data_IF_220737701317
#
_entry.id   IF_220737701317
#
_cell.length_a   1.000
_cell.length_b   1.000
_cell.length_c   1.000
_cell.angle_alpha   90.00
_cell.angle_beta   90.00
_cell.angle_gamma   90.00
#
_symmetry.space_group_name_H-M   'P 1'
#
loop_
_entity.id
_entity.type
_entity.pdbx_description
1 polymer ?
#
# COMPACT_ATOMS: atom_id res chain seq x y z
N UNK A 1 -18.37 4.38 -30.91
CA UNK A 1 -17.82 3.46 -29.94
C UNK A 1 -17.00 2.09 -30.27
N UNK A 2 -15.27 2.43 -30.38
CA UNK A 2 -14.91 1.20 -30.14
C UNK A 2 -15.03 -0.01 -28.98
N UNK A 3 -15.33 -1.08 -29.71
CA UNK A 3 -15.58 -2.53 -28.96
C UNK A 3 -14.45 -2.53 -28.01
N UNK A 4 -14.90 -2.27 -26.87
CA UNK A 4 -14.23 -2.51 -25.49
C UNK A 4 -13.81 -4.04 -25.50
N UNK A 5 -12.58 -4.63 -25.55
CA UNK A 5 -12.02 -6.13 -26.10
C UNK A 5 -11.56 -6.48 -24.47
N UNK A 6 -12.59 -7.46 -24.52
CA UNK A 6 -12.95 -8.42 -23.26
C UNK A 6 -11.66 -9.25 -23.55
N UNK A 7 -11.14 -9.07 -22.32
CA UNK A 7 -9.81 -9.88 -22.21
C UNK A 7 -9.52 -11.26 -21.22
N UNK A 8 -9.65 -12.31 -21.71
CA UNK A 8 -9.53 -13.50 -20.71
C UNK A 8 -7.99 -13.36 -20.12
N UNK A 9 -8.23 -13.06 -18.46
CA UNK A 9 -6.80 -12.99 -17.85
C UNK A 9 -6.64 -14.54 -17.43
N UNK A 10 -7.82 -15.67 -16.82
CA UNK A 10 -7.28 -16.84 -16.17
C UNK A 10 -9.04 -17.19 -16.45
N UNK A 11 -8.32 -18.75 -16.88
CA UNK A 11 -9.62 -19.60 -16.50
C UNK A 11 -9.28 -21.05 -16.16
N UNK A 12 -10.40 -21.10 -15.01
CA UNK A 12 -10.24 -22.75 -14.35
C UNK A 12 -11.67 -23.53 -14.50
N UNK A 13 -11.79 -24.42 -13.98
CA UNK A 13 -13.06 -25.10 -13.67
C UNK A 13 -13.93 -24.87 -12.69
N UNK A 14 -13.72 -23.80 -11.85
CA UNK A 14 -14.30 -22.85 -10.62
C UNK A 14 -15.02 -21.68 -11.34
N UNK A 15 -13.85 -20.79 -11.85
CA UNK A 15 -14.65 -19.39 -12.12
C UNK A 15 -13.38 -19.13 -13.58
N UNK A 16 -13.84 -17.79 -13.70
CA UNK A 16 -13.10 -17.36 -15.19
C UNK A 16 -13.41 -15.63 -15.12
N UNK A 17 -11.51 -15.25 -15.03
CA UNK A 17 -11.37 -13.77 -14.84
C UNK A 17 -11.33 -13.12 -16.20
N UNK A 18 -11.83 -11.99 -16.42
CA UNK A 18 -11.74 -11.15 -17.24
C UNK A 18 -11.71 -9.76 -17.02
N UNK A 19 -10.65 -9.13 -18.16
CA UNK A 19 -10.88 -7.83 -17.69
C UNK A 19 -11.76 -7.09 -18.92
N UNK A 20 -12.54 -6.20 -18.94
CA UNK A 20 -13.72 -5.54 -19.79
C UNK A 20 -13.29 -3.90 -19.65
N UNK A 21 -12.54 -3.11 -20.40
CA UNK A 21 -12.22 -1.56 -19.95
C UNK A 21 -11.37 -1.29 -18.53
N UNK A 22 -12.73 -0.59 -18.00
CA UNK A 22 -12.39 -0.77 -16.46
C UNK A 22 -12.81 -1.31 -15.16
N UNK A 23 -12.83 -2.73 -16.40
CA UNK A 23 -14.07 -3.80 -15.10
C UNK A 23 -13.16 -4.61 -15.03
N UNK A 24 -12.64 -5.53 -13.77
CA UNK A 24 -12.10 -6.36 -13.93
C UNK A 24 -13.29 -7.08 -12.98
N UNK A 25 -13.55 -8.69 -13.62
CA UNK A 25 -14.87 -9.21 -13.78
C UNK A 25 -14.49 -11.05 -13.19
N UNK A 26 -14.42 -11.01 -11.54
CA UNK A 26 -14.38 -12.90 -11.71
C UNK A 26 -15.71 -13.14 -11.93
N UNK A 27 -15.86 -14.50 -12.88
CA UNK A 27 -17.48 -14.86 -13.05
C UNK A 27 -17.05 -16.43 -12.39
N UNK A 28 -17.63 -16.84 -11.55
CA UNK A 28 -18.17 -18.40 -10.77
C UNK A 28 -19.13 -19.01 -11.86
N UNK A 29 -18.37 -19.98 -11.92
CA UNK A 29 -19.05 -21.06 -13.08
C UNK A 29 -19.59 -22.25 -12.26
N UNK A 30 -19.40 -22.43 -10.73
CA UNK A 30 -20.75 -23.65 -9.93
C UNK A 30 -21.21 -22.48 -8.52
N UNK A 31 -21.37 -22.94 -7.79
CA UNK A 31 -22.14 -22.53 -6.66
C UNK A 31 -21.01 -22.34 -5.69
N UNK A 32 -20.73 -20.65 -4.98
CA UNK A 32 -19.72 -20.37 -4.02
C UNK A 32 -20.24 -19.84 -2.85
N UNK A 33 -19.66 -19.89 -1.58
CA UNK A 33 -19.94 -19.16 -0.61
C UNK A 33 -19.03 -17.62 -0.92
N UNK A 34 -19.58 -16.72 -0.85
CA UNK A 34 -18.97 -15.73 -0.77
C UNK A 34 -18.91 -15.02 0.07
N UNK A 35 -17.65 -14.24 1.02
CA UNK A 35 -17.60 -12.72 1.68
C UNK A 35 -17.13 -11.92 1.51
N UNK A 36 -17.29 -10.60 1.05
CA UNK A 36 -17.05 -9.42 0.90
C UNK A 36 -17.60 -8.23 1.26
N UNK A 37 -17.02 -7.24 1.20
CA UNK A 37 -17.34 -5.70 1.86
C UNK A 37 -18.38 -4.95 0.84
N UNK A 38 -18.98 -5.05 -0.46
CA UNK A 38 -19.70 -4.30 -1.24
C UNK A 38 -21.11 -4.22 -0.15
N UNK A 39 -21.53 -2.98 -0.38
CA UNK A 39 -22.54 -2.45 0.22
C UNK A 39 -23.88 -3.13 -0.40
N UNK A 40 -23.73 -3.73 -1.92
CA UNK A 40 -25.14 -4.36 -2.10
C UNK A 40 -24.23 -5.86 -2.00
N UNK A 41 -25.41 -6.52 -1.66
CA UNK A 41 -24.86 -8.37 -1.62
C UNK A 41 -23.18 -8.20 -1.05
N UNK A 42 -23.13 -7.62 0.24
CA UNK A 42 -21.66 -8.07 0.58
C UNK A 42 -22.47 -9.10 1.96
N UNK A 43 -21.33 -9.06 2.99
CA UNK A 43 -21.43 -9.70 4.08
C UNK A 43 -20.88 -11.66 3.46
N UNK A 44 -21.66 -12.20 4.14
CA UNK A 44 -21.56 -13.64 3.53
C UNK A 44 -22.99 -14.32 2.88
N UNK A 45 -23.14 -14.24 1.53
CA UNK A 45 -23.85 -14.66 0.45
C UNK A 45 -23.10 -16.17 -0.15
N UNK A 46 -24.56 -16.81 -1.20
CA UNK A 46 -24.28 -18.13 -2.02
C UNK A 46 -25.07 -17.68 -2.94
N UNK A 47 -25.76 -16.59 -3.64
CA UNK A 47 -26.30 -16.64 -4.37
C UNK A 47 -25.49 -15.19 -5.80
N UNK A 48 -24.39 -14.89 -5.29
CA UNK A 48 -23.59 -14.13 -6.26
C UNK A 48 -22.59 -15.27 -6.93
N UNK A 49 -22.74 -14.38 -8.48
CA UNK A 49 -22.27 -15.20 -9.04
C UNK A 49 -20.70 -14.03 -9.90
N UNK A 50 -20.55 -12.96 -10.12
CA UNK A 50 -19.78 -12.47 -10.63
C UNK A 50 -18.91 -11.48 -8.97
N UNK A 51 -18.09 -11.29 -9.50
CA UNK A 51 -17.36 -10.22 -8.38
C UNK A 51 -16.54 -9.22 -9.12
N UNK A 52 -16.84 -7.99 -8.87
CA UNK A 52 -16.24 -7.07 -10.12
C UNK A 52 -15.50 -6.31 -9.16
N UNK A 53 -14.51 -5.62 -9.85
CA UNK A 53 -13.76 -4.84 -9.02
C UNK A 53 -13.54 -3.85 -10.16
N UNK A 54 -14.12 -2.34 -10.16
CA UNK A 54 -14.78 -1.38 -10.87
C UNK A 54 -13.73 0.13 -10.80
N UNK A 55 -12.88 0.28 -11.60
CA UNK A 55 -12.88 1.97 -11.71
C UNK A 55 -13.06 2.44 -11.88
N UNK A 56 -13.88 3.27 -10.57
CA UNK A 56 -14.80 4.18 -10.74
C UNK A 56 -14.19 5.23 -10.72
N UNK A 57 -13.10 5.94 -10.50
CA UNK A 57 -12.16 7.43 -10.92
C UNK A 57 -11.33 7.03 -11.85
N UNK A 58 -11.41 8.23 -12.77
CA UNK A 58 -10.40 8.45 -13.54
C UNK A 58 -9.42 9.95 -13.07
N UNK A 59 -8.12 10.10 -13.39
CA UNK A 59 -8.12 11.44 -12.95
C UNK A 59 -8.40 12.84 -13.74
N UNK A 60 -9.35 12.83 -14.61
CA UNK A 60 -9.77 14.32 -15.17
C UNK A 60 -11.52 13.82 -14.72
N UNK A 61 -12.11 13.27 -14.43
CA UNK A 61 -13.68 12.62 -14.22
C UNK A 61 -14.27 12.54 -13.35
N UNK A 62 -13.31 12.18 -12.21
CA UNK A 62 -13.49 12.01 -10.67
C UNK A 62 -15.31 13.03 -9.82
N UNK A 63 -15.31 14.15 -10.92
CA UNK A 63 -16.56 14.76 -10.20
C UNK A 63 -18.31 14.17 -10.79
N UNK A 64 -18.36 13.81 -12.20
CA UNK A 64 -19.28 12.79 -12.80
C UNK A 64 -19.84 12.00 -11.81
N UNK A 65 -18.97 10.86 -11.65
CA UNK A 65 -19.10 9.61 -11.10
C UNK A 65 -19.60 10.27 -9.65
N UNK A 66 -18.70 10.76 -8.77
CA UNK A 66 -18.90 11.13 -7.27
C UNK A 66 -20.51 11.89 -7.50
N UNK A 67 -20.86 12.64 -8.22
CA UNK A 67 -21.89 13.77 -8.16
C UNK A 67 -22.73 12.11 -8.19
N UNK A 68 -23.01 11.11 -9.29
CA UNK A 68 -23.78 10.21 -9.63
C UNK A 68 -24.54 9.87 -7.86
N UNK A 69 -22.97 8.69 -7.31
CA UNK A 69 -23.09 8.14 -6.00
C UNK A 69 -23.67 9.00 -4.86
N UNK A 70 -22.68 10.05 -5.07
CA UNK A 70 -23.74 11.28 -3.81
C UNK A 70 -24.98 11.52 -3.92
N UNK A 71 -25.70 11.55 -5.64
CA UNK A 71 -26.98 12.63 -5.61
C UNK A 71 -28.03 10.74 -5.50
N UNK A 72 -27.89 10.25 -6.05
CA UNK A 72 -28.71 8.88 -6.13
C UNK A 72 -27.97 7.16 -5.05
N UNK A 73 -27.28 7.03 -4.60
CA UNK A 73 -26.66 6.47 -3.47
C UNK A 73 -25.66 5.04 -4.45
N UNK A 74 -25.05 4.35 -3.36
CA UNK A 74 -24.42 3.21 -3.92
C UNK A 74 -25.02 2.53 -4.86
N UNK A 75 -26.27 2.00 -4.17
CA UNK A 75 -27.28 1.28 -5.21
C UNK A 75 -27.25 1.27 -6.09
N UNK A 76 -28.15 2.96 -6.67
CA UNK A 76 -28.44 3.06 -7.65
C UNK A 76 -26.81 3.36 -8.55
N UNK A 77 -25.77 3.34 -8.14
CA UNK A 77 -24.08 3.65 -8.52
C UNK A 77 -24.44 1.63 -9.41
N UNK A 78 -24.26 0.63 -8.06
CA UNK A 78 -24.37 -0.99 -8.07
C UNK A 78 -25.37 -1.30 -9.70
N UNK A 79 -26.19 -0.22 -9.28
CA UNK A 79 -26.80 -0.91 -10.94
C UNK A 79 -27.05 -0.54 -12.07
N UNK A 80 -26.26 0.99 -12.20
CA UNK A 80 -25.36 1.83 -13.13
C UNK A 80 -24.46 0.37 -13.96
N UNK A 81 -23.66 0.23 -13.37
CA UNK A 81 -22.39 -0.44 -13.64
C UNK A 81 -22.50 -2.03 -13.92
N UNK A 82 -23.46 -2.58 -13.36
CA UNK A 82 -24.43 -3.87 -13.34
C UNK A 82 -24.89 -3.80 -15.35
N UNK A 83 -25.69 -2.97 -14.78
CA UNK A 83 -26.21 -2.39 -16.54
C UNK A 83 -25.44 -2.16 -17.95
N UNK A 84 -24.26 -1.39 -17.68
CA UNK A 84 -22.98 -1.14 -18.87
C UNK A 84 -22.49 -3.10 -19.12
N UNK A 85 -22.38 -3.63 -17.64
CA UNK A 85 -22.17 -4.72 -18.21
C UNK A 85 -23.09 -6.09 -18.38
N UNK A 86 -24.28 -5.61 -18.17
CA UNK A 86 -25.67 -6.25 -18.95
C UNK A 86 -25.83 -7.57 -18.07
N UNK A 87 -25.35 -7.25 -16.77
CA UNK A 87 -25.58 -8.03 -15.62
C UNK A 87 -27.10 -7.90 -14.44
N UNK A 88 -27.26 -9.17 -14.06
CA UNK A 88 -28.35 -9.32 -13.17
C UNK A 88 -27.76 -8.36 -11.97
N UNK A 89 -27.98 -7.04 -11.32
CA UNK A 89 -27.57 -6.55 -10.39
C UNK A 89 -27.38 -7.49 -8.81
N UNK A 90 -28.61 -8.21 -8.47
CA UNK A 90 -28.82 -9.08 -7.61
C UNK A 90 -27.63 -10.90 -7.38
N UNK A 91 -27.29 -10.66 -8.66
CA UNK A 91 -26.10 -11.96 -8.55
C UNK A 91 -24.86 -11.56 -8.32
N UNK A 92 -24.49 -10.24 -8.59
CA UNK A 92 -23.48 -9.49 -8.38
C UNK A 92 -23.02 -8.78 -7.00
N UNK A 93 -21.43 -8.74 -6.79
CA UNK A 93 -20.92 -7.92 -5.35
C UNK A 93 -19.78 -7.30 -6.29
N UNK A 94 -19.60 -6.18 -5.57
CA UNK A 94 -18.54 -5.24 -6.74
C UNK A 94 -18.08 -4.25 -5.47
N UNK A 95 -16.47 -3.75 -5.81
CA UNK A 95 -15.73 -3.18 -5.42
C UNK A 95 -15.47 -1.54 -6.09
N UNK A 96 -14.98 -0.84 -5.53
CA UNK A 96 -14.89 0.37 -6.10
C UNK A 96 -13.25 1.16 -5.82
N UNK A 97 -12.32 1.20 -6.97
CA UNK A 97 -10.99 1.63 -6.77
C UNK A 97 -10.82 2.61 -7.69
N UNK A 98 -9.88 3.83 -7.70
CA UNK A 98 -9.13 4.94 -8.38
C UNK A 98 -8.34 4.25 -9.16
N UNK A 99 -7.51 2.72 -9.07
CA UNK A 99 -6.32 2.05 -9.44
C UNK A 99 -6.89 1.66 -10.82
N UNK A 100 -5.49 1.61 -12.00
CA UNK A 100 -5.97 1.17 -13.02
C UNK A 100 -5.88 0.03 -13.09
N UNK A 101 -7.19 -1.05 -13.79
CA UNK A 101 -7.58 -1.95 -14.11
C UNK A 101 -6.55 -3.05 -15.02
N UNK A 102 -6.06 -2.25 -16.27
CA UNK A 102 -4.29 -3.25 -16.40
C UNK A 102 -3.12 -3.09 -15.29
N UNK A 103 -3.69 -2.26 -14.01
CA UNK A 103 -2.24 -2.68 -13.38
C UNK A 103 -2.94 -4.01 -11.90
N UNK A 104 -4.12 -4.14 -12.42
CA UNK A 104 -4.03 -5.47 -11.05
C UNK A 104 -3.55 -6.99 -11.77
N UNK A 105 -3.00 -7.20 -10.39
CA UNK A 105 -2.03 -8.31 -10.36
C UNK A 105 -2.83 -9.69 -9.98
N UNK A 106 -2.56 -10.96 -10.96
CA UNK A 106 -2.79 -11.99 -10.33
C UNK A 106 -2.09 -12.87 -10.20
N UNK A 107 -2.04 -13.33 -8.64
CA UNK A 107 -0.87 -14.41 -8.08
C UNK A 107 -1.64 -15.69 -7.92
N UNK A 108 -1.03 -16.77 -8.61
CA UNK A 108 -1.91 -18.42 -8.03
C UNK A 108 -0.57 -18.98 -7.19
N UNK A 109 -1.06 -19.65 -6.03
CA UNK A 109 -0.43 -20.18 -5.34
C UNK A 109 -0.49 -21.69 -4.68
N UNK A 110 -0.32 -22.61 -4.99
CA UNK A 110 -0.60 -24.03 -5.10
C UNK A 110 0.02 -24.80 -3.94
N UNK A 111 -0.49 -25.82 -3.77
CA UNK A 111 0.12 -27.25 -2.71
C UNK A 111 -0.56 -28.51 -3.45
N UNK A 112 -0.45 -29.46 -3.87
CA UNK A 112 -0.59 -30.10 -4.42
C UNK A 112 -1.55 -29.96 -5.35
N UNK A 113 -3.01 -30.36 -4.83
CA UNK A 113 -4.37 -29.97 -5.10
C UNK A 113 -5.38 -28.75 -4.64
N UNK A 114 -4.74 -28.08 -3.72
CA UNK A 114 -5.02 -26.59 -3.38
C UNK A 114 -4.41 -25.67 -4.26
N UNK A 115 -5.14 -24.73 -4.38
CA UNK A 115 -5.27 -23.80 -5.21
C UNK A 115 -5.55 -22.57 -4.85
N UNK A 116 -4.63 -21.06 -4.48
CA UNK A 116 -5.46 -19.63 -4.24
C UNK A 116 -5.05 -18.90 -5.22
N UNK A 117 -6.01 -18.44 -6.10
CA UNK A 117 -5.66 -17.39 -6.75
C UNK A 117 -6.44 -15.87 -6.17
N UNK A 118 -5.08 -14.94 -5.69
CA UNK A 118 -5.35 -13.54 -5.79
C UNK A 118 -5.58 -12.41 -6.98
N UNK A 119 -6.62 -11.91 -6.84
CA UNK A 119 -6.56 -10.49 -7.54
C UNK A 119 -6.26 -9.08 -7.05
N UNK A 120 -5.30 -8.55 -6.96
CA UNK A 120 -5.21 -7.20 -6.57
C UNK A 120 -5.38 -5.86 -7.29
N UNK A 121 -5.59 -4.88 -7.33
CA UNK A 121 -5.92 -3.62 -7.65
C UNK A 121 -5.81 -2.89 -6.06
N UNK A 122 -4.12 -1.85 -6.54
CA UNK A 122 -3.77 -1.34 -5.43
C UNK A 122 -3.14 -0.04 -5.70
N UNK A 123 -3.29 1.16 -4.85
CA UNK A 123 -2.70 2.70 -4.77
C UNK A 123 -2.86 2.91 -3.73
N UNK A 124 -1.79 3.31 -3.35
CA UNK A 124 -0.99 3.85 -1.96
C UNK A 124 -0.44 5.34 -1.46
N UNK A 125 -0.54 6.34 -3.18
CA UNK A 125 -0.09 7.25 -3.48
C UNK A 125 -1.14 8.83 -2.54
N UNK A 126 -2.58 8.38 -2.18
CA UNK A 126 -3.18 9.24 -1.98
C UNK A 126 -3.82 9.01 -1.06
N UNK A 127 -3.59 8.03 -0.24
CA UNK A 127 -4.57 7.47 1.22
C UNK A 127 -4.01 6.35 1.57
N UNK A 128 -2.42 5.93 1.39
CA UNK A 128 -1.88 4.85 2.87
C UNK A 128 -2.14 5.53 4.27
N UNK A 129 -2.63 4.65 4.87
CA UNK A 129 -3.20 4.78 5.98
C UNK A 129 -1.92 3.64 6.95
N UNK A 130 -2.10 4.02 7.89
CA UNK A 130 -1.82 2.87 9.31
C UNK A 130 -3.47 2.75 10.22
N UNK A 131 -3.47 1.42 10.28
CA UNK A 131 -5.01 1.31 11.48
C UNK A 131 -4.99 2.31 12.61
N UNK A 132 -5.83 2.68 13.02
CA UNK A 132 -5.53 4.05 14.16
C UNK A 132 -5.03 5.21 13.78
N UNK A 133 -4.89 5.10 12.53
CA UNK A 133 -4.67 6.81 12.05
C UNK A 133 -5.90 7.76 12.52
N UNK A 134 -5.92 8.84 12.51
CA UNK A 134 -7.21 9.86 12.16
C UNK A 134 -7.83 9.87 11.00
N UNK A 135 -9.02 9.53 11.10
CA UNK A 135 -10.34 9.28 10.16
C UNK A 135 -10.42 10.40 9.25
N UNK A 136 -10.81 10.07 8.00
CA UNK A 136 -11.47 10.86 7.15
C UNK A 136 -13.03 11.30 7.10
N UNK A 137 -13.69 10.63 7.44
CA UNK A 137 -15.02 10.26 7.81
C UNK A 137 -15.54 9.82 8.83
N UNK A 138 -16.56 10.63 9.54
CA UNK A 138 -17.62 9.95 10.01
C UNK A 138 -19.14 9.67 9.57
N UNK A 139 -19.56 8.56 10.25
CA UNK A 139 -20.71 8.12 10.21
C UNK A 139 -21.25 8.17 11.35
N UNK A 140 -22.65 8.58 11.04
CA UNK A 140 -23.63 8.67 12.15
C UNK A 140 -25.13 8.54 11.80
N UNK A 141 -26.15 8.15 12.54
CA UNK A 141 -27.52 7.90 12.56
C UNK A 141 -27.78 9.23 11.21
N UNK A 142 -27.25 10.12 11.41
CA UNK A 142 -27.72 11.10 10.26
C UNK A 142 -26.97 11.27 8.92
N UNK A 143 -26.16 10.09 8.47
CA UNK A 143 -25.31 10.17 7.55
C UNK A 143 -23.99 10.30 7.79
N UNK A 144 -22.94 10.87 6.91
CA UNK A 144 -22.03 10.63 6.23
C UNK A 144 -21.61 12.09 6.68
N UNK A 145 -20.41 12.37 7.31
CA UNK A 145 -19.83 13.65 7.33
C UNK A 145 -18.37 13.63 6.64
N UNK A 146 -17.39 14.52 5.85
CA UNK A 146 -16.56 14.32 5.36
C UNK A 146 -15.35 14.93 6.18
N UNK A 147 -14.49 15.25 6.43
CA UNK A 147 -13.72 15.28 7.10
C UNK A 147 -12.62 15.18 6.10
N UNK A 148 -11.37 16.76 5.46
CA UNK A 148 -10.52 16.46 4.49
C UNK A 148 -9.72 15.05 4.36
N UNK A 149 -10.17 14.28 3.06
CA UNK A 149 -8.91 13.16 2.77
C UNK A 149 -8.40 13.14 1.78
N UNK A 150 -8.03 12.04 1.33
CA UNK A 150 -7.09 12.05 -0.19
C UNK A 150 -7.69 10.61 -0.40
N UNK A 151 -7.84 10.45 -2.22
CA UNK A 151 -8.18 9.07 -2.39
C UNK A 151 -7.23 8.00 -2.97
N UNK A 152 -7.22 6.88 -2.72
CA UNK A 152 -6.44 5.59 -2.64
C UNK A 152 -7.17 4.17 -1.67
N UNK A 153 -7.20 3.28 -2.62
CA UNK A 153 -7.57 1.91 -1.91
C UNK A 153 -6.46 0.78 -2.85
N UNK A 154 -6.62 -0.25 -1.64
CA UNK A 154 -6.25 -1.90 -2.35
C UNK A 154 -7.61 -2.72 -2.09
N UNK A 155 -7.74 -3.00 -3.38
CA UNK A 155 -8.87 -4.18 -3.27
C UNK A 155 -8.72 -5.33 -3.63
N UNK A 156 -9.09 -6.61 -3.18
CA UNK A 156 -8.82 -7.94 -3.20
C UNK A 156 -9.88 -8.78 -3.18
N UNK A 157 -9.47 -9.57 -4.53
CA UNK A 157 -10.72 -10.84 -4.84
C UNK A 157 -9.78 -11.61 -4.36
N UNK A 158 -10.25 -13.35 -3.63
CA UNK A 158 -9.44 -14.02 -3.36
C UNK A 158 -10.39 -14.83 -3.58
N UNK A 159 -9.98 -16.00 -4.13
CA UNK A 159 -10.62 -17.16 -5.16
C UNK A 159 -10.07 -18.75 -4.48
N UNK A 160 -10.69 -19.34 -3.82
CA UNK A 160 -9.86 -20.53 -3.34
C UNK A 160 -10.72 -22.01 -4.08
N UNK A 161 -10.13 -22.64 -4.63
CA UNK A 161 -10.60 -24.18 -5.39
C UNK A 161 -11.48 -24.91 -4.46
N UNK A 162 -10.80 -25.22 -2.95
CA UNK A 162 -11.99 -25.61 -2.37
C UNK A 162 -12.40 -25.23 -1.19
N UNK A 163 -13.84 -26.42 -0.98
CA UNK A 163 -15.10 -25.77 -0.54
C UNK A 163 -14.54 -25.57 1.11
N UNK A 164 -14.49 -24.54 2.09
CA UNK A 164 -14.24 -24.06 2.87
C UNK A 164 -15.29 -23.70 4.04
N UNK A 165 -15.24 -23.81 5.45
CA UNK A 165 -16.55 -23.85 6.41
C UNK A 165 -16.22 -22.11 6.52
N UNK A 166 -17.91 -21.40 7.18
CA UNK A 166 -17.78 -20.23 7.61
C UNK A 166 -16.67 -20.17 7.82
N UNK A 167 -16.28 -20.24 9.26
CA UNK A 167 -15.04 -19.86 10.13
C UNK A 167 -13.88 -19.95 9.37
N UNK A 168 -13.63 -20.52 8.51
CA UNK A 168 -12.25 -20.78 7.49
C UNK A 168 -12.56 -19.76 6.89
N UNK A 169 -13.68 -19.15 6.42
CA UNK A 169 -13.98 -18.23 4.90
C UNK A 169 -13.53 -16.71 6.31
N UNK A 170 -14.10 -16.19 7.33
CA UNK A 170 -13.99 -15.76 8.40
C UNK A 170 -12.60 -15.53 8.63
N UNK A 171 -11.95 -16.32 9.29
CA UNK A 171 -10.69 -16.29 9.02
C UNK A 171 -9.41 -15.92 8.07
N UNK A 172 -10.00 -16.28 6.51
CA UNK A 172 -9.15 -15.82 5.67
C UNK A 172 -8.98 -14.21 5.44
N UNK A 173 -9.93 -13.52 6.02
CA UNK A 173 -9.79 -12.24 6.19
C UNK A 173 -9.09 -11.99 6.71
N UNK A 174 -8.60 -11.95 8.07
CA UNK A 174 -7.48 -11.96 8.76
C UNK A 174 -5.86 -12.48 8.05
N UNK A 175 -5.61 -13.62 7.77
CA UNK A 175 -4.72 -14.03 6.65
C UNK A 175 -4.06 -13.05 5.68
N UNK A 176 -5.02 -12.42 4.76
CA UNK A 176 -5.52 -11.70 3.62
C UNK A 176 -5.05 -10.21 4.06
N UNK A 177 -5.30 -9.84 5.30
CA UNK A 177 -5.00 -8.44 5.21
C UNK A 177 -3.66 -8.62 6.14
N UNK A 178 -3.11 -9.52 6.68
CA UNK A 178 -2.12 -9.74 7.38
C UNK A 178 -1.03 -9.93 6.06
N UNK A 179 -1.24 -10.48 5.36
CA UNK A 179 -0.57 -10.54 4.01
C UNK A 179 -0.47 -9.03 2.88
N UNK A 180 -1.48 -8.41 2.83
CA UNK A 180 -1.36 -7.27 2.28
C UNK A 180 -0.57 -5.94 3.15
N UNK A 181 -0.71 -6.21 4.38
CA UNK A 181 0.34 -5.74 5.69
C UNK A 181 1.78 -5.54 5.22
N UNK A 182 1.90 -7.41 5.16
CA UNK A 182 3.46 -7.51 5.03
C UNK A 182 4.10 -6.89 3.56
N UNK A 183 3.26 -6.74 2.73
CA UNK A 183 3.84 -6.19 1.26
C UNK A 183 3.58 -4.69 1.50
N UNK A 184 3.45 -3.88 2.22
CA UNK A 184 3.31 -2.51 2.57
C UNK A 184 4.57 -2.42 3.47
N UNK A 185 5.01 -3.39 4.51
CA UNK A 185 5.99 -2.94 5.58
C UNK A 185 7.32 -3.35 4.61
N UNK A 186 7.12 -4.77 3.60
CA UNK A 186 8.32 -4.52 2.79
C UNK A 186 8.81 -3.77 1.67
N UNK A 187 7.62 -2.54 1.18
CA UNK A 187 7.96 -1.73 0.61
C UNK A 187 8.25 -0.53 1.67
N UNK A 188 8.33 -0.23 2.61
CA UNK A 188 8.11 1.11 3.83
C UNK A 188 7.53 1.92 3.51
N UNK A 189 6.25 1.40 3.01
CA UNK A 189 5.08 2.30 2.75
C UNK A 189 5.24 3.34 3.89
N UNK A 190 5.31 4.61 3.89
CA UNK A 190 4.61 5.49 5.15
C UNK A 190 2.63 5.77 5.18
N UNK A 191 2.44 6.10 6.12
CA UNK A 191 1.27 6.99 6.17
C UNK A 191 1.01 8.28 5.73
N UNK A 192 -0.01 8.49 5.49
CA UNK A 192 -0.09 9.94 4.75
C UNK A 192 -0.70 11.00 6.36
N UNK A 193 -1.62 10.25 7.28
CA UNK A 193 -1.99 10.95 8.23
C UNK A 193 -1.02 10.60 9.73
N UNK A 194 0.14 9.94 9.75
CA UNK A 194 1.11 10.00 10.52
C UNK A 194 2.29 9.67 10.28
N UNK A 195 3.13 9.43 11.28
CA UNK A 195 4.38 8.52 11.32
C UNK A 195 4.87 7.59 11.22
N UNK A 196 3.52 6.79 11.05
CA UNK A 196 3.47 4.94 10.77
C UNK A 196 4.28 4.59 9.50
N UNK A 197 4.24 3.51 9.70
CA UNK A 197 4.18 2.64 8.36
C UNK A 197 2.60 2.37 8.58
N UNK A 198 2.19 2.82 6.73
CA UNK A 198 0.83 2.06 6.33
C UNK A 198 0.39 0.58 6.30
N UNK A 199 -0.45 -0.13 6.91
CA UNK A 199 -1.15 -0.94 7.27
C UNK A 199 -1.97 -1.52 6.16
N UNK A 200 -2.62 -0.28 5.00
CA UNK A 200 -3.88 -0.49 4.32
C UNK A 200 -3.77 1.26 3.69
N UNK A 201 -5.09 1.35 3.28
CA UNK A 201 -5.31 2.74 3.10
C UNK A 201 -6.95 2.90 3.95
N UNK A 202 -7.57 3.95 3.42
CA UNK A 202 -9.02 4.19 4.34
C UNK A 202 -9.70 4.12 3.72
N UNK A 203 -9.71 2.90 2.53
CA UNK A 203 -11.16 2.18 1.70
C UNK A 203 -10.77 1.08 1.25
N UNK A 204 -9.70 0.28 1.86
CA UNK A 204 -9.64 -1.29 1.27
C UNK A 204 -10.94 -1.93 1.48
N UNK A 205 -10.81 -3.10 0.15
CA UNK A 205 -12.13 -3.67 -0.04
C UNK A 205 -11.89 -4.87 -0.24
N UNK A 206 -12.36 -6.07 -0.12
CA UNK A 206 -12.13 -7.47 -0.54
C UNK A 206 -13.77 -7.89 -1.34
N UNK A 207 -13.27 -9.25 -1.79
CA UNK A 207 -14.42 -10.35 -1.78
C UNK A 207 -13.55 -11.88 -1.76
N UNK A 208 -14.09 -12.68 -1.48
CA UNK A 208 -13.52 -14.18 -1.03
C UNK A 208 -14.04 -15.28 -1.18
N UNK A 209 -14.30 -16.06 -2.17
CA UNK A 209 -15.03 -17.10 -2.53
C UNK A 209 -14.51 -18.64 -2.74
N UNK A 210 -15.37 -18.89 -2.07
CA UNK A 210 -14.78 -20.40 -1.90
C UNK A 210 -15.92 -21.19 -2.47
N UNK A 211 -15.49 -22.27 -3.37
CA UNK A 211 -16.93 -23.26 -4.12
C UNK A 211 -17.90 -24.45 -2.90
N UNK A 212 -19.15 -24.50 -3.43
CA UNK A 212 -19.73 -25.13 -2.45
C UNK A 212 -19.82 -26.60 -2.85
N UNK A 213 -18.82 -27.60 -2.77
CA UNK A 213 -18.86 -28.69 -2.81
C UNK A 213 -19.02 -29.64 -2.24
N UNK A 214 -19.52 -30.77 -2.41
CA UNK A 214 -20.12 -31.93 -1.67
C UNK A 214 -18.60 -32.72 -1.13
N UNK A 215 -18.36 -33.20 0.48
CA UNK A 215 -17.36 -33.23 0.85
C UNK A 215 -17.30 -32.78 2.25
N UNK A 216 -16.00 -33.26 3.01
CA UNK A 216 -15.71 -32.54 3.98
C UNK A 216 -14.69 -30.78 3.92
N UNK A 217 -15.39 -29.76 3.70
CA UNK A 217 -14.70 -28.88 3.68
C UNK A 217 -13.32 -28.31 4.54
N UNK A 218 -12.17 -27.67 4.41
CA UNK A 218 -11.03 -27.41 4.90
C UNK A 218 -11.52 -26.31 6.19
N UNK A 219 -11.04 -26.36 7.43
CA UNK A 219 -11.98 -25.83 8.70
C UNK A 219 -10.70 -24.30 9.05
N UNK A 220 -9.41 -24.56 8.59
CA UNK A 220 -8.61 -23.56 8.90
C UNK A 220 -7.90 -22.72 7.27
N UNK A 221 -8.17 -21.73 7.80
CA UNK A 221 -7.24 -20.36 6.67
C UNK A 221 -5.79 -19.80 7.45
N UNK A 222 -5.74 -20.00 8.65
CA UNK A 222 -4.69 -19.44 9.67
C UNK A 222 -3.65 -20.03 9.16
N UNK A 223 -1.96 -18.97 9.58
CA UNK A 223 -1.03 -18.62 8.87
C UNK A 223 -0.18 -19.70 9.07
N UNK A 224 -0.81 -20.70 10.20
CA UNK A 224 0.19 -22.17 10.48
C UNK A 224 -0.92 -23.34 9.40
N UNK A 225 -1.64 -23.15 8.72
CA UNK A 225 -1.67 -24.22 7.59
C UNK A 225 -1.53 -24.32 6.38
N UNK A 226 -1.65 -25.16 5.69
CA UNK A 226 -1.08 -24.78 4.08
C UNK A 226 -2.01 -23.55 3.43
N UNK A 227 -2.99 -24.04 3.37
CA UNK A 227 -4.26 -22.96 2.56
C UNK A 227 -3.79 -21.73 3.15
N UNK A 228 -3.69 -21.11 4.55
CA UNK A 228 -2.92 -19.85 5.43
C UNK A 228 -1.92 -19.50 4.56
N UNK A 229 -0.60 -20.08 4.64
CA UNK A 229 0.21 -20.16 3.82
C UNK A 229 -0.31 -19.60 2.60
N UNK A 230 -1.02 -20.42 1.38
CA UNK A 230 -0.86 -19.76 0.30
C UNK A 230 -1.80 -18.77 0.06
N UNK A 231 -2.64 -18.59 0.77
CA UNK A 231 -3.45 -17.24 1.19
C UNK A 231 -2.27 -15.98 1.24
N UNK A 232 -1.14 -16.40 2.25
CA UNK A 232 -0.44 -15.07 2.61
C UNK A 232 0.59 -14.91 1.39
N UNK A 233 1.04 -15.66 1.03
CA UNK A 233 1.93 -15.88 -0.55
C UNK A 233 1.11 -15.24 -1.80
N UNK A 234 0.22 -15.89 -1.76
CA UNK A 234 -0.89 -15.37 -2.98
C UNK A 234 -0.88 -13.67 -2.78
N UNK A 235 -1.86 -13.55 -2.06
CA UNK A 235 -2.14 -11.77 -1.74
C UNK A 235 -0.85 -10.75 -1.96
N UNK A 236 -0.07 -11.43 -0.66
CA UNK A 236 1.19 -10.48 -0.56
C UNK A 236 1.99 -9.97 -1.99
N UNK A 237 2.19 -11.23 -3.12
CA UNK A 237 2.48 -10.98 -4.26
C UNK A 237 1.80 -10.39 -5.24
N UNK A 238 0.61 -10.63 -4.68
CA UNK A 238 -0.26 -9.83 -5.84
C UNK A 238 0.05 -8.17 -6.04
N UNK A 239 -0.42 -8.01 -4.24
CA UNK A 239 -0.06 -6.77 -3.45
C UNK A 239 1.17 -5.98 -4.21
N UNK A 240 2.25 -6.60 -4.10
CA UNK A 240 3.66 -6.17 -4.42
C UNK A 240 3.42 -5.82 -5.69
N UNK A 241 2.87 -7.12 -6.74
CA UNK A 241 2.88 -6.62 -8.43
C UNK A 241 2.14 -5.30 -8.39
N UNK A 242 0.90 -5.74 -8.32
CA UNK A 242 -0.02 -3.99 -8.07
C UNK A 242 0.89 -3.01 -7.79
N UNK A 243 1.47 -2.79 -6.86
CA UNK A 243 2.04 -1.35 -6.70
C UNK A 243 3.15 -1.53 -7.35
N UNK A 244 4.00 -2.04 -7.96
CA UNK A 244 5.02 -1.85 -8.96
C UNK A 244 4.70 -1.05 -9.60
N UNK A 245 3.36 -2.06 -10.27
CA UNK A 245 3.00 -1.18 -11.85
C UNK A 245 1.93 0.12 -12.05
N UNK A 246 1.26 0.25 -10.72
CA UNK A 246 0.50 1.37 -10.52
C UNK A 246 1.22 2.65 -9.57
N UNK A 247 2.21 2.23 -8.78
CA UNK A 247 2.86 3.30 -8.10
C UNK A 247 4.52 3.89 -8.52
N UNK A 248 4.92 2.54 -9.47
CA UNK A 248 6.73 2.22 -9.29
C UNK A 248 7.00 1.68 -8.22
N UNK A 249 6.66 1.00 -7.83
CA UNK A 249 7.40 0.94 -6.17
C UNK A 249 8.00 -0.54 -5.89
N UNK A 250 9.20 -0.23 -6.42
CA UNK A 250 9.97 -1.36 -6.56
C UNK A 250 11.43 -0.96 -5.84
N UNK A 251 12.47 -2.02 -5.78
CA UNK A 251 13.68 -1.72 -4.95
C UNK A 251 14.57 -0.58 -5.41
N UNK A 252 14.14 -0.10 -7.37
CA UNK A 252 15.38 0.90 -7.44
C UNK A 252 14.26 2.29 -7.17
N UNK A 253 13.14 2.18 -6.80
CA UNK A 253 12.57 3.75 -6.24
C UNK A 253 12.68 3.64 -5.09
N UNK A 254 12.22 2.59 -3.79
CA UNK A 254 11.92 2.73 -2.72
C UNK A 254 13.74 2.77 -1.76
N UNK A 255 14.55 2.37 -2.49
CA UNK A 255 15.83 2.93 -1.64
C UNK A 255 16.09 4.38 -2.09
N UNK A 256 15.28 4.98 -1.59
CA UNK A 256 15.45 6.70 -1.80
C UNK A 256 15.13 7.21 -0.11
N UNK A 257 15.80 8.46 -0.18
CA UNK A 257 16.12 8.68 0.85
C UNK A 257 14.97 9.70 1.44
N UNK A 258 14.64 10.25 0.45
CA UNK A 258 13.15 10.84 1.00
C UNK A 258 11.97 10.00 1.26
N UNK A 259 12.32 8.66 1.01
CA UNK A 259 11.47 7.14 1.19
C UNK A 259 11.50 6.94 2.61
N UNK A 260 13.04 7.01 2.83
CA UNK A 260 13.50 6.26 4.21
C UNK A 260 12.71 7.54 5.44
N UNK A 261 13.59 9.03 4.71
CA UNK A 261 13.27 9.65 6.10
C UNK A 261 12.05 10.56 5.85
N UNK A 262 11.40 10.62 4.78
CA UNK A 262 10.06 11.81 4.50
C UNK A 262 8.84 12.22 5.76
N UNK A 263 8.54 10.82 6.35
CA UNK A 263 7.62 10.54 7.81
C UNK A 263 9.01 11.56 8.64
N UNK A 264 9.74 11.91 8.60
CA UNK A 264 10.62 12.59 9.69
C UNK A 264 10.92 14.14 9.27
N UNK A 265 10.62 14.21 8.33
CA UNK A 265 10.36 15.79 8.28
C UNK A 265 11.51 16.37 6.89
N UNK A 266 12.16 15.08 6.42
CA UNK A 266 12.82 15.51 4.94
C UNK A 266 11.77 15.07 3.91
N UNK A 267 11.37 16.18 3.30
CA UNK A 267 10.03 16.41 2.07
C UNK A 267 10.83 16.57 1.16
N UNK A 268 11.05 15.67 -0.18
CA UNK A 268 11.63 16.25 -1.69
C UNK A 268 11.43 17.60 -2.26
N UNK A 269 10.31 18.40 -2.14
CA UNK A 269 9.47 19.17 -2.45
C UNK A 269 10.14 20.46 -2.18
N UNK A 270 10.70 20.71 -0.62
CA UNK A 270 11.71 21.59 -0.19
C UNK A 270 12.69 21.44 0.39
N UNK A 271 13.52 19.91 0.03
CA UNK A 271 14.59 19.94 0.51
C UNK A 271 15.97 20.80 0.02
N UNK A 272 16.15 20.88 -1.34
CA UNK A 272 16.78 22.02 -1.74
C UNK A 272 16.69 23.71 -0.96
N UNK A 273 15.89 24.29 -1.06
CA UNK A 273 15.78 25.14 -0.37
C UNK A 273 15.71 25.35 1.38
N UNK A 274 15.65 24.00 2.12
CA UNK A 274 15.66 23.15 3.44
C UNK A 274 17.02 23.09 3.91
N UNK A 275 17.64 22.88 2.54
CA UNK A 275 19.54 22.65 2.61
C UNK A 275 20.48 23.82 2.72
N UNK A 276 19.87 24.70 1.76
CA UNK A 276 20.70 25.81 1.35
C UNK A 276 21.17 26.64 1.91
N UNK A 277 20.69 27.24 3.35
CA UNK A 277 21.46 27.90 4.34
C UNK A 277 22.99 27.24 4.93
N UNK A 278 22.71 25.85 4.85
CA UNK A 278 23.65 25.21 5.09
C UNK A 278 24.90 24.97 4.60
N UNK A 279 24.51 25.19 3.55
CA UNK A 279 26.04 25.09 2.18
C UNK A 279 26.14 26.42 1.70
N UNK A 280 27.33 26.50 0.82
CA UNK A 280 28.14 27.55 0.00
C UNK A 280 27.31 27.40 -1.09
N UNK A 281 27.27 28.42 -1.85
CA UNK A 281 26.34 28.63 -3.36
C UNK A 281 27.04 27.39 -4.30
N UNK A 282 28.42 27.31 -4.06
CA UNK A 282 28.97 26.40 -5.29
C UNK A 282 28.64 24.68 -4.89
N UNK A 283 29.06 24.56 -3.47
CA UNK A 283 28.34 23.09 -2.92
C UNK A 283 26.56 23.26 -3.27
N UNK A 284 25.57 24.04 -3.04
CA UNK A 284 24.26 23.96 -3.26
C UNK A 284 24.11 23.62 -4.94
N UNK A 285 25.07 24.21 -5.95
CA UNK A 285 25.07 23.74 -7.26
C UNK A 285 25.84 22.85 -7.58
N UNK A 286 26.45 22.28 -6.96
CA UNK A 286 27.08 20.77 -7.35
C UNK A 286 25.85 19.76 -7.19
N UNK A 287 25.11 20.27 -5.56
CA UNK A 287 24.29 19.66 -5.02
C UNK A 287 23.03 19.23 -6.37
N UNK A 288 22.84 20.30 -7.18
CA UNK A 288 21.54 20.13 -8.22
C UNK A 288 21.74 19.39 -8.60
N UNK A 289 23.29 19.71 -9.37
CA UNK A 289 23.82 18.98 -10.57
C UNK A 289 23.89 17.15 -10.58
N UNK A 290 24.46 17.01 -9.03
CA UNK A 290 24.11 15.74 -8.63
C UNK A 290 23.08 15.09 -7.52
N UNK A 291 22.07 15.38 -7.85
CA UNK A 291 21.26 15.52 -6.70
C UNK A 291 20.69 13.72 -6.59
N UNK A 292 20.27 12.99 -7.79
CA UNK A 292 20.28 11.67 -7.76
C UNK A 292 20.81 11.26 -7.96
N UNK A 293 22.48 10.92 -7.91
CA UNK A 293 24.07 10.30 -7.39
C UNK A 293 23.73 10.76 -5.99
N UNK A 294 23.28 11.46 -5.15
CA UNK A 294 22.92 11.47 -3.76
C UNK A 294 21.79 10.89 -2.98
N UNK A 295 20.49 10.81 -3.64
CA UNK A 295 19.50 10.57 -3.21
C UNK A 295 19.01 9.16 -3.19
N UNK A 296 19.54 8.66 -4.05
CA UNK A 296 19.35 7.17 -5.11
C UNK A 296 21.17 6.42 -4.08
N UNK A 297 22.27 7.25 -3.86
CA UNK A 297 23.27 6.12 -3.50
C UNK A 297 22.80 5.52 -2.36
N UNK A 298 23.23 4.35 -2.71
CA UNK A 298 22.40 2.74 -1.33
C UNK A 298 23.16 2.87 -0.24
N UNK A 299 24.76 3.67 0.28
CA UNK A 299 24.88 3.55 1.53
C UNK A 299 24.50 4.66 1.86
N UNK A 300 23.94 5.83 1.61
CA UNK A 300 23.67 7.18 2.20
C UNK A 300 21.54 6.61 2.40
N UNK A 301 20.82 5.86 1.49
CA UNK A 301 20.03 4.81 1.37
C UNK A 301 19.98 4.15 2.94
N UNK A 302 20.77 2.71 3.04
CA UNK A 302 20.91 2.18 4.02
C UNK A 302 21.72 3.09 5.58
N UNK A 303 22.11 4.18 5.54
CA UNK A 303 21.85 5.11 6.74
C UNK A 303 20.61 5.85 7.06
N UNK A 304 20.02 6.49 6.07
CA UNK A 304 18.98 6.71 5.88
C UNK A 304 17.83 5.67 7.20
N UNK A 305 17.53 4.75 5.99
CA UNK A 305 16.68 3.48 6.74
C UNK A 305 17.37 3.09 8.62
N UNK A 306 18.44 2.90 8.55
CA UNK A 306 18.81 2.93 10.09
C UNK A 306 18.21 3.77 11.07
N UNK A 307 18.87 5.50 10.33
CA UNK A 307 18.19 6.87 11.55
C UNK A 307 16.67 6.58 11.31
N UNK A 308 15.90 6.29 10.39
CA UNK A 308 14.82 6.15 10.52
C UNK A 308 14.18 4.87 11.57
N UNK A 309 14.88 4.13 11.46
CA UNK A 309 14.76 3.02 12.20
C UNK A 309 14.87 3.59 14.22
N UNK A 310 15.79 3.80 14.65
CA UNK A 310 16.06 4.29 15.74
C UNK A 310 14.97 5.36 15.96
N UNK A 311 14.83 6.13 15.31
CA UNK A 311 13.84 7.46 15.48
C UNK A 311 12.29 6.69 15.46
N UNK A 312 11.76 5.31 15.27
CA UNK A 312 10.83 4.66 15.26
C UNK A 312 10.98 3.61 16.89
N UNK A 313 11.99 3.55 16.91
CA UNK A 313 11.90 2.83 18.55
C UNK A 313 11.82 3.92 19.47
N UNK A 314 12.82 5.04 19.75
CA UNK A 314 12.46 6.18 20.02
C UNK A 314 11.12 6.69 20.38
N UNK A 315 9.88 6.62 19.44
CA UNK A 315 9.12 7.20 19.48
C UNK A 315 8.01 6.44 19.95
N UNK A 316 8.23 4.33 19.71
CA UNK A 316 7.57 3.83 20.11
C UNK A 316 8.16 3.43 21.98
N UNK A 317 8.87 4.63 22.18
CA UNK A 317 9.25 3.99 23.60
C UNK A 317 9.84 2.88 23.76
N UNK A 318 10.37 2.20 23.05
CA UNK A 318 11.13 0.77 22.86
C UNK A 318 13.11 1.13 22.87
N UNK A 319 13.01 2.86 23.04
CA UNK A 319 14.49 2.92 22.87
C UNK A 319 14.63 4.33 24.52
N UNK A 320 15.11 4.35 25.32
CA UNK A 320 14.67 4.66 26.51
C UNK A 320 15.32 6.59 26.39
N UNK A 321 14.70 7.69 26.11
CA UNK A 321 14.59 8.93 26.19
C UNK A 321 16.23 9.54 26.78
N UNK A 322 16.47 8.87 27.73
CA UNK A 322 18.02 9.42 28.24
C UNK A 322 19.53 9.20 27.29
N UNK A 323 19.11 7.82 26.26
CA UNK A 323 19.43 7.27 25.47
C UNK A 323 19.76 7.80 24.22
N UNK A 324 18.20 8.27 23.61
CA UNK A 324 17.89 8.67 22.56
C UNK A 324 18.38 9.63 21.70
N UNK A 325 19.04 10.54 21.99
CA UNK A 325 19.79 11.57 21.78
C UNK A 325 20.92 11.37 21.06
N UNK A 326 22.24 10.32 21.92
CA UNK A 326 23.23 9.81 21.56
C UNK A 326 23.03 8.63 20.62
N UNK A 327 22.24 8.13 20.31
CA UNK A 327 22.11 7.08 19.18
C UNK A 327 21.49 7.61 18.19
N UNK A 328 20.55 9.07 18.40
CA UNK A 328 20.08 9.62 17.17
C UNK A 328 21.17 10.11 16.28
N UNK A 329 22.36 10.55 17.46
CA UNK A 329 22.97 11.70 16.88
C UNK A 329 24.23 10.85 16.41
N UNK A 330 24.51 9.47 16.40
CA UNK A 330 25.41 8.21 16.04
C UNK A 330 24.85 7.71 14.85
N UNK A 331 23.57 7.62 14.35
CA UNK A 331 23.15 7.66 13.38
C UNK A 331 23.38 8.83 12.46
N UNK A 332 22.57 10.20 12.62
CA UNK A 332 22.81 11.38 12.06
C UNK A 332 24.63 10.92 11.31
N UNK A 333 25.37 11.19 12.38
CA UNK A 333 26.72 11.09 11.67
C UNK A 333 27.56 9.97 11.02
N UNK A 334 26.80 8.44 10.86
CA UNK A 334 26.62 7.55 9.87
C UNK A 334 26.03 7.61 8.88
N UNK A 335 25.08 8.79 8.68
CA UNK A 335 24.31 9.30 7.50
C UNK A 335 25.38 10.32 6.71
N UNK A 336 25.84 11.23 7.68
CA UNK A 336 26.91 12.37 6.81
C UNK A 336 28.01 11.40 6.15
N UNK A 337 28.84 10.63 7.32
CA UNK A 337 30.05 9.79 6.85
C UNK A 337 29.74 8.89 5.81
N UNK A 338 28.45 8.38 5.46
CA UNK A 338 27.96 7.45 4.34
C UNK A 338 28.18 8.27 2.90
N UNK A 339 27.45 9.41 3.17
CA UNK A 339 27.43 10.61 1.92
C UNK A 339 29.11 11.35 1.63
N UNK A 340 29.51 11.42 2.41
CA UNK A 340 30.99 12.04 2.47
C UNK A 340 32.01 10.73 2.08
N UNK A 341 31.86 9.54 1.77
CA UNK A 341 32.49 8.55 1.34
C UNK A 341 33.87 8.36 2.26
N UNK A 342 33.99 9.64 3.59
CA UNK A 342 35.19 9.09 4.57
C UNK A 342 34.82 8.52 5.61
N UNK A 343 34.61 7.44 5.85
CA UNK A 343 34.95 7.00 7.37
C UNK A 343 35.46 7.56 8.82
N UNK A 344 36.56 8.02 8.19
CA UNK A 344 37.60 8.86 9.30
C UNK A 344 37.39 9.72 9.60
N UNK A 345 35.93 10.41 9.27
CA UNK A 345 35.57 12.04 9.27
C UNK A 345 34.60 11.62 10.43
N UNK A 346 34.20 10.24 11.21
CA UNK A 346 32.96 10.19 12.00
C UNK A 346 33.72 10.84 13.02
N UNK A 347 34.42 10.64 13.90
CA UNK A 347 34.52 11.77 15.10
C UNK A 347 34.31 13.43 14.76
N UNK A 348 34.96 13.56 14.02
CA UNK A 348 34.66 15.40 13.67
C UNK A 348 33.28 15.31 13.48
N UNK A 349 32.46 14.94 12.56
CA UNK A 349 30.96 14.77 12.68
C UNK A 349 30.04 14.69 13.49
N UNK A 350 30.70 13.61 14.55
CA UNK A 350 29.91 13.45 15.98
C UNK A 350 29.86 14.59 16.65
N UNK A 351 31.01 15.07 16.72
CA UNK A 351 31.58 16.46 17.48
C UNK A 351 30.35 17.75 16.74
N UNK A 352 30.31 17.81 15.41
CA UNK A 352 29.11 19.12 14.79
C UNK A 352 27.94 19.06 14.99
N UNK A 353 27.54 17.39 15.52
CA UNK A 353 26.01 16.94 15.52
C UNK A 353 25.57 16.81 16.98
N UNK A 354 26.54 17.81 17.84
CA UNK A 354 26.10 18.09 19.44
C UNK A 354 24.57 18.24 19.62
N UNK A 355 24.01 19.15 18.73
CA UNK A 355 22.53 19.70 19.22
C UNK A 355 21.86 18.30 18.11
N UNK A 356 21.91 17.32 18.11
CA UNK A 356 20.39 15.74 17.78
C UNK A 356 19.92 15.98 18.85
N UNK A 357 18.18 16.19 17.53
CA UNK A 357 16.93 16.03 18.95
C UNK A 357 16.45 15.01 18.33
N UNK A 358 16.06 14.43 18.53
CA UNK A 358 14.74 13.32 18.51
C UNK A 358 13.79 13.42 18.13
N UNK A 359 12.72 14.59 19.04
CA UNK A 359 11.66 15.04 18.84
C UNK A 359 11.57 15.61 17.73
N UNK A 360 12.62 16.79 17.43
CA UNK A 360 12.96 17.64 15.91
C UNK A 360 13.96 16.69 15.10
N UNK A 361 13.40 15.35 14.70
CA UNK A 361 14.99 15.35 13.81
C UNK A 361 15.12 15.64 12.42
N UNK A 362 14.42 16.55 11.73
CA UNK A 362 14.57 17.30 10.39
C UNK A 362 15.92 18.08 10.36
N UNK A 363 16.20 18.96 11.27
CA UNK A 363 17.08 19.97 11.45
C UNK A 363 18.26 19.01 11.24
N UNK A 364 18.84 18.09 11.87
CA UNK A 364 19.59 17.22 12.30
C UNK A 364 20.09 16.57 11.39
N UNK A 365 18.86 15.73 10.51
CA UNK A 365 19.00 14.95 9.39
C UNK A 365 19.84 16.10 8.35
N UNK A 366 19.22 17.45 8.00
CA UNK A 366 19.67 18.54 6.93
C UNK A 366 20.99 18.69 7.44
N UNK A 367 21.40 18.69 8.60
CA UNK A 367 22.89 19.11 8.90
C UNK A 367 24.02 18.17 8.72
N UNK A 368 23.42 16.98 9.35
CA UNK A 368 24.26 15.48 8.62
C UNK A 368 23.90 15.45 7.06
N UNK A 369 22.94 15.53 6.45
CA UNK A 369 23.36 15.67 4.93
C UNK A 369 24.47 16.69 4.08
N UNK A 370 24.11 17.98 4.60
CA UNK A 370 25.01 18.96 4.58
C UNK A 370 26.81 18.84 5.03
N UNK A 371 26.76 18.30 5.84
CA UNK A 371 28.37 17.57 6.38
C UNK A 371 28.74 16.89 5.85
N UNK A 372 27.79 15.50 5.02
CA UNK A 372 28.65 14.80 4.40
C UNK A 372 28.77 15.24 2.78
N UNK A 373 27.77 16.21 2.28
CA UNK A 373 28.00 16.83 0.89
C UNK A 373 28.96 17.59 1.06
N UNK A 374 29.58 18.76 1.85
CA UNK A 374 30.43 19.39 1.80
C UNK A 374 31.66 18.30 2.21
N UNK A 375 31.97 17.92 3.02
CA UNK A 375 33.26 16.94 3.37
C UNK A 375 33.49 16.07 1.66
N UNK A 376 32.47 15.50 1.20
CA UNK A 376 32.90 15.02 0.01
C UNK A 376 33.87 15.69 -1.08
N UNK A 377 33.99 16.73 -0.97
CA UNK A 377 34.57 17.78 -2.13
C UNK A 377 36.21 17.83 -1.43
N UNK A 378 36.43 17.99 -0.29
CA UNK A 378 37.46 17.93 0.78
C UNK A 378 38.58 17.10 0.68
#
# INVERSE_FOLDING_TARGET
MSAICDEQLLATAEFRIRRNGRFLIAELLEPHRVLSTSVRSGGQTEHVRFLLNHQSCEGTDHRERYEVMMKNGLDAYHDRICQDLRLDPAVVTSMGTGANMNYAATVQSSDGPVTVTAIVTAGVQGNAACAGDPTSWRESERGWEKIPALDGTINTILLLNHSVTEGALARAVVTMTEAKTAALQRLAIRSLYSQEHATGTGTDQYCIAAPLRKGKPLTSTGSHVKLGELIGVAVRDATLEALRWQNGLEPSTTRFLFHALGRYGLAQATFLNDIAPLLTERELELLQKNFNSVVYEPRVAAAAFATAAVLDRFRHGTLPASSARDIFRQQATTLATSLAAKPDTWPEYFVRLSDSDPECPGPTILAAIALGWSGKWR
#
